data_IF_197988932569
#
_entry.id   IF_197988932569
#
_cell.length_a   1.000
_cell.length_b   1.000
_cell.length_c   1.000
_cell.angle_alpha   90.00
_cell.angle_beta   90.00
_cell.angle_gamma   90.00
#
_symmetry.space_group_name_H-M   'P 1'
#
loop_
_entity.id
_entity.type
_entity.pdbx_description
1 polymer ?
#
# COMPACT_ATOMS: atom_id res chain seq x y z
N UNK A 1 -14.37 4.60 -1.95
CA UNK A 1 -13.74 3.97 -0.75
C UNK A 1 -14.32 2.74 -0.84
N UNK A 2 -13.49 1.74 -0.12
CA UNK A 2 -14.44 0.32 0.80
C UNK A 2 -15.28 0.87 1.76
N UNK A 3 -16.12 0.00 2.19
CA UNK A 3 -16.81 0.08 3.20
C UNK A 3 -15.74 -0.41 4.68
N UNK A 4 -15.82 -0.12 6.30
CA UNK A 4 -15.26 -0.42 7.03
C UNK A 4 -15.23 -2.22 7.19
N UNK A 5 -16.33 -2.70 6.92
CA UNK A 5 -16.79 -4.31 7.02
C UNK A 5 -15.59 -5.03 5.82
N UNK A 6 -15.68 -5.07 4.57
CA UNK A 6 -14.65 -5.34 3.55
C UNK A 6 -13.26 -4.39 3.92
N UNK A 7 -12.79 -3.52 4.34
CA UNK A 7 -11.40 -3.57 5.07
C UNK A 7 -11.22 -4.26 5.89
N UNK A 8 -11.99 -4.44 7.15
CA UNK A 8 -11.45 -5.65 8.10
C UNK A 8 -11.61 -7.18 7.45
N UNK A 9 -12.60 -7.54 6.46
CA UNK A 9 -12.22 -8.78 5.59
C UNK A 9 -10.85 -8.91 5.20
N UNK A 10 -10.68 -8.07 4.61
CA UNK A 10 -9.29 -7.63 3.59
C UNK A 10 -7.56 -7.44 4.91
N UNK A 11 -7.70 -6.95 5.47
CA UNK A 11 -6.57 -6.87 6.86
C UNK A 11 -6.65 -8.78 6.94
N UNK A 12 -7.92 -8.83 7.49
CA UNK A 12 -7.25 -10.67 8.03
C UNK A 12 -7.02 -11.36 6.82
N UNK A 13 -7.37 -11.37 5.74
CA UNK A 13 -7.06 -12.00 4.38
C UNK A 13 -5.61 -12.13 4.41
N UNK A 14 -5.31 -10.81 4.08
CA UNK A 14 -3.73 -10.59 3.82
C UNK A 14 -2.87 -10.87 4.91
N UNK A 15 -3.30 -10.59 6.12
CA UNK A 15 -2.35 -10.51 7.28
C UNK A 15 -2.22 -12.13 7.21
N UNK A 16 -3.15 -13.04 7.08
CA UNK A 16 -3.06 -14.35 6.78
C UNK A 16 -2.13 -14.79 5.53
N UNK A 17 -2.51 -14.27 4.54
CA UNK A 17 -1.75 -14.85 3.21
C UNK A 17 -0.20 -14.26 3.50
N UNK A 18 0.12 -13.13 4.28
CA UNK A 18 1.42 -12.76 4.70
C UNK A 18 2.32 -13.76 5.37
N UNK A 19 1.26 -13.86 6.56
CA UNK A 19 2.05 -15.29 7.83
C UNK A 19 2.27 -16.51 7.19
N UNK A 20 1.58 -16.86 5.91
CA UNK A 20 1.97 -18.17 5.45
C UNK A 20 3.44 -18.17 4.71
N UNK A 21 2.78 -17.04 3.48
CA UNK A 21 4.49 -16.82 2.88
C UNK A 21 5.16 -16.67 3.66
N UNK A 22 5.46 -15.95 4.76
CA UNK A 22 6.47 -15.60 5.53
C UNK A 22 7.28 -17.01 6.27
N UNK A 23 5.61 -17.81 6.71
CA UNK A 23 6.41 -19.09 7.71
C UNK A 23 7.17 -19.96 6.85
N UNK A 24 7.26 -20.09 5.13
CA UNK A 24 7.83 -21.53 4.79
C UNK A 24 9.29 -21.39 4.20
N UNK A 25 9.56 -20.18 4.02
CA UNK A 25 11.63 -19.73 4.08
C UNK A 25 12.50 -20.17 4.85
N UNK A 26 13.44 -20.08 4.38
CA UNK A 26 14.62 -19.57 5.72
C UNK A 26 14.08 -18.14 6.21
N UNK A 27 14.35 -17.83 7.17
CA UNK A 27 14.05 -16.39 8.07
C UNK A 27 15.22 -15.32 7.50
N UNK A 28 16.25 -16.09 6.95
CA UNK A 28 17.78 -14.64 6.22
C UNK A 28 17.01 -14.99 4.73
N UNK A 29 15.50 -15.31 4.43
CA UNK A 29 15.43 -14.80 2.90
C UNK A 29 15.46 -13.60 2.58
N UNK A 30 15.78 -12.85 1.70
CA UNK A 30 15.64 -11.50 1.39
C UNK A 30 14.41 -11.77 0.72
N UNK A 31 13.80 -9.97 1.56
CA UNK A 31 12.79 -9.72 0.24
C UNK A 31 13.10 -8.54 -1.29
N UNK A 32 12.54 -9.66 -1.99
CA UNK A 32 13.41 -9.10 -3.32
C UNK A 32 12.94 -7.44 -3.35
N UNK A 33 11.70 -6.92 -2.87
CA UNK A 33 11.43 -5.78 -3.54
C UNK A 33 11.74 -4.25 -2.05
N UNK A 34 12.34 -4.88 -1.12
CA UNK A 34 12.78 -4.16 0.05
C UNK A 34 14.17 -5.10 0.09
N UNK A 35 15.12 -4.91 -0.65
CA UNK A 35 16.77 -5.56 -0.55
C UNK A 35 17.31 -5.79 1.11
N UNK A 36 17.12 -4.89 1.33
CA UNK A 36 17.60 -4.59 3.20
C UNK A 36 17.21 -5.71 3.79
N UNK A 37 15.87 -5.72 4.09
CA UNK A 37 14.66 -6.63 4.69
C UNK A 37 14.90 -7.96 4.50
N UNK A 38 14.67 -8.74 5.71
CA UNK A 38 14.53 -10.36 5.91
C UNK A 38 13.23 -10.51 6.07
N UNK A 39 12.70 -11.79 6.41
CA UNK A 39 11.19 -11.67 6.52
C UNK A 39 10.90 -11.43 7.91
N UNK A 40 11.93 -11.41 8.96
CA UNK A 40 11.44 -10.84 10.54
C UNK A 40 11.51 -9.44 10.08
N UNK A 41 12.57 -9.10 9.11
CA UNK A 41 11.95 -7.24 9.05
C UNK A 41 10.64 -6.76 8.47
N UNK A 42 10.10 -7.61 7.18
CA UNK A 42 9.22 -8.00 6.68
C UNK A 42 7.62 -7.57 7.82
N UNK A 43 7.97 -8.92 8.38
CA UNK A 43 7.29 -9.69 9.61
C UNK A 43 6.82 -8.70 10.39
N UNK A 44 8.37 -8.15 11.36
CA UNK A 44 8.42 -6.97 12.35
C UNK A 44 7.46 -5.87 11.86
N UNK A 45 7.73 -5.31 10.50
CA UNK A 45 7.70 -4.07 10.28
C UNK A 45 5.76 -3.91 9.95
N UNK A 46 5.28 -4.78 9.73
CA UNK A 46 3.96 -5.56 8.99
C UNK A 46 3.25 -5.07 10.67
N UNK A 47 3.35 -6.14 11.54
CA UNK A 47 2.89 -6.62 12.76
C UNK A 47 3.11 -5.47 14.10
N UNK A 48 4.15 -4.45 13.68
CA UNK A 48 4.10 -3.60 14.47
C UNK A 48 3.57 -2.27 13.84
N UNK A 49 3.23 -2.02 12.58
CA UNK A 49 2.53 -0.97 12.08
C UNK A 49 1.07 -1.32 12.26
N UNK A 50 0.67 -2.67 12.61
CA UNK A 50 -0.68 -2.70 13.19
C UNK A 50 -1.20 -1.82 14.71
N UNK A 51 0.28 -2.37 15.52
CA UNK A 51 0.14 -1.82 16.70
C UNK A 51 0.10 -0.71 17.18
N UNK A 52 1.11 -0.12 15.95
CA UNK A 52 1.44 1.48 16.25
C UNK A 52 -0.08 1.99 15.71
N UNK A 53 -0.63 1.71 14.97
CA UNK A 53 -2.07 2.00 14.28
C UNK A 53 -3.10 1.81 15.80
N UNK A 54 -3.15 0.56 16.00
CA UNK A 54 -4.34 0.19 17.27
C UNK A 54 -3.82 1.38 18.55
N UNK A 55 -2.52 1.58 18.97
CA UNK A 55 -2.48 2.56 19.68
C UNK A 55 -2.88 4.03 19.20
N UNK A 56 -2.57 4.74 18.05
CA UNK A 56 -3.30 5.68 17.84
C UNK A 56 -4.41 5.74 17.73
N UNK A 57 -5.29 4.78 17.30
CA UNK A 57 -6.86 4.78 17.35
C UNK A 57 -7.20 4.69 18.76
N UNK A 58 -6.77 3.73 19.61
CA UNK A 58 -7.33 4.04 21.02
C UNK A 58 -6.33 5.73 21.85
N UNK A 59 -5.70 6.10 21.37
CA UNK A 59 -4.78 7.09 22.63
C UNK A 59 -5.70 8.44 21.75
N UNK A 60 -5.88 8.14 20.82
CA UNK A 60 -5.81 9.87 20.13
C UNK A 60 -4.45 10.66 19.77
N UNK A 61 -3.40 9.38 20.31
CA UNK A 61 -2.19 10.65 20.38
C UNK A 61 -1.10 10.40 19.34
N UNK A 62 0.04 10.81 19.18
CA UNK A 62 0.63 11.37 17.94
C UNK A 62 1.99 10.87 18.31
N UNK A 63 1.88 9.65 18.79
CA UNK A 63 3.69 8.82 18.93
C UNK A 63 3.59 8.28 17.17
N UNK A 64 5.35 7.98 16.88
CA UNK A 64 5.60 7.77 15.66
C UNK A 64 5.69 6.19 16.18
N UNK A 65 5.91 5.45 14.96
CA UNK A 65 6.29 3.99 14.55
C UNK A 65 6.77 3.74 15.41
N UNK A 66 8.34 4.45 15.28
CA UNK A 66 9.70 3.91 16.30
C UNK A 66 9.16 4.01 17.49
N UNK A 67 8.61 4.84 18.31
CA UNK A 67 8.40 5.25 19.65
C UNK A 67 7.94 3.72 20.59
N UNK A 68 6.98 2.44 19.59
CA UNK A 68 6.84 2.04 20.24
C UNK A 68 7.82 0.45 20.30
N UNK A 69 7.71 -0.28 21.39
CA UNK A 69 8.56 -1.46 21.73
C UNK A 69 8.50 -2.49 20.90
N UNK A 70 9.54 -3.11 20.02
CA UNK A 70 9.30 -3.97 19.22
C UNK A 70 8.97 -5.27 19.90
N UNK A 71 7.85 -6.06 19.16
CA UNK A 71 7.10 -7.41 19.79
C UNK A 71 7.51 -8.32 18.94
N UNK A 72 8.15 -8.28 18.05
CA UNK A 72 8.33 -9.59 16.90
C UNK A 72 8.66 -10.73 18.03
N UNK A 73 8.24 -11.84 17.94
CA UNK A 73 8.60 -13.46 18.02
C UNK A 73 9.63 -13.37 17.94
N UNK A 74 10.78 -14.15 18.54
CA UNK A 74 12.41 -14.77 18.29
C UNK A 74 11.67 -15.93 17.32
N UNK A 75 10.78 -16.58 17.35
CA UNK A 75 10.04 -18.21 16.65
C UNK A 75 9.56 -17.53 15.56
N UNK A 76 9.81 -17.95 14.03
CA UNK A 76 8.96 -17.71 12.64
C UNK A 76 7.96 -18.39 13.17
N UNK A 77 7.42 -19.48 14.05
CA UNK A 77 6.35 -20.65 14.24
C UNK A 77 5.44 -19.78 14.69
N UNK A 78 5.31 -18.71 15.57
CA UNK A 78 4.48 -17.78 16.17
C UNK A 78 4.42 -16.33 15.70
N UNK A 79 4.45 -15.85 14.10
CA UNK A 79 4.56 -14.88 13.54
C UNK A 79 3.18 -14.83 13.40
N UNK A 80 2.90 -16.61 12.61
CA UNK A 80 1.06 -15.96 12.16
C UNK A 80 0.13 -16.00 13.64
N UNK A 81 0.18 -16.12 14.45
CA UNK A 81 -0.69 -15.77 15.40
C UNK A 81 -0.19 -14.14 16.05
N UNK A 82 0.98 -13.67 15.94
CA UNK A 82 1.41 -12.46 16.19
C UNK A 82 0.77 -11.71 14.92
N UNK A 83 0.80 -11.70 13.98
CA UNK A 83 0.47 -10.85 13.00
C UNK A 83 -1.74 -10.89 12.73
N UNK A 84 -2.02 -12.14 12.93
CA UNK A 84 -3.15 -12.14 13.31
C UNK A 84 -3.88 -11.32 14.42
N UNK A 85 -3.28 -11.49 15.39
CA UNK A 85 -3.79 -10.73 17.12
C UNK A 85 -3.55 -9.67 16.94
N UNK A 86 -2.25 -8.49 15.70
CA UNK A 86 -1.96 -7.36 16.12
C UNK A 86 -2.86 -7.10 14.51
N UNK A 87 -3.68 -7.39 13.80
CA UNK A 87 -4.48 -7.32 12.73
C UNK A 87 -6.07 -6.90 13.53
N UNK A 88 -6.53 -8.00 14.39
CA UNK A 88 -7.92 -7.75 15.14
C UNK A 88 -7.27 -6.47 16.42
N UNK A 89 -6.56 -6.50 16.95
CA UNK A 89 -6.70 -5.47 17.88
C UNK A 89 -6.45 -4.05 17.22
N UNK A 90 -6.20 -4.05 16.03
CA UNK A 90 -6.50 -2.90 15.48
C UNK A 90 -8.20 -2.84 15.11
N UNK A 91 -8.73 -3.74 14.55
CA UNK A 91 -10.13 -3.56 14.21
C UNK A 91 -11.11 -3.93 15.48
N UNK A 92 -10.66 -4.21 16.88
CA UNK A 92 -11.30 -3.81 17.84
C UNK A 92 -10.86 -3.03 18.00
N UNK A 93 -9.60 -1.97 18.13
CA UNK A 93 -9.96 -0.80 18.36
C UNK A 93 -10.62 0.62 17.72
N UNK A 94 -10.81 -0.01 15.77
CA UNK A 94 -11.52 0.89 15.04
C UNK A 94 -12.98 0.55 15.86
N UNK A 95 -13.25 -1.05 15.95
CA UNK A 95 -15.06 -1.17 16.24
C UNK A 95 -15.31 0.03 17.56
N UNK A 96 -14.45 -0.03 18.60
CA UNK A 96 -14.54 1.13 19.52
C UNK A 96 -14.84 2.62 19.61
N UNK A 97 -14.25 2.47 18.75
CA UNK A 97 -14.10 4.54 18.28
C UNK A 97 -14.23 4.46 16.66
N UNK A 98 -15.29 4.42 15.97
CA UNK A 98 -15.52 3.99 14.53
C UNK A 98 -15.94 5.91 14.04
N UNK A 99 -16.01 6.79 14.71
CA UNK A 99 -16.26 7.62 14.32
C UNK A 99 -15.22 8.98 15.10
N UNK A 100 -14.67 8.73 15.73
CA UNK A 100 -13.44 9.50 16.14
C UNK A 100 -12.28 9.98 15.26
N UNK A 101 -11.35 10.58 15.24
CA UNK A 101 -10.07 11.46 14.58
C UNK A 101 -8.95 11.02 15.63
N UNK A 102 -7.85 11.01 14.80
CA UNK A 102 -6.53 11.01 15.57
C UNK A 102 -5.81 12.03 14.91
N UNK A 103 -4.96 12.72 15.98
CA UNK A 103 -4.18 13.79 15.30
C UNK A 103 -2.74 13.62 15.23
N UNK A 104 -2.28 13.20 14.16
CA UNK A 104 -0.70 12.81 13.99
C UNK A 104 -0.06 13.83 13.87
N UNK A 105 1.07 14.43 13.80
CA UNK A 105 2.17 15.44 13.61
C UNK A 105 1.98 15.75 12.23
N UNK A 106 2.46 14.48 11.01
CA UNK A 106 2.93 14.61 9.95
C UNK A 106 1.72 14.33 8.90
N UNK A 107 0.60 13.76 9.41
CA UNK A 107 -0.53 13.09 8.81
C UNK A 107 -1.71 13.97 8.66
N UNK A 108 -1.88 14.52 9.45
CA UNK A 108 -2.93 15.84 10.21
C UNK A 108 -3.79 15.12 10.31
N UNK A 109 -5.12 15.63 10.94
CA UNK A 109 -6.30 15.14 11.62
C UNK A 109 -7.03 13.93 10.42
N UNK A 110 -6.93 12.52 11.02
CA UNK A 110 -7.25 11.83 9.99
C UNK A 110 -8.53 10.79 10.98
N UNK A 111 -9.76 10.29 10.64
CA UNK A 111 -10.35 9.49 11.38
C UNK A 111 -9.99 8.04 11.31
N UNK A 112 -10.59 7.64 12.17
CA UNK A 112 -10.05 6.38 12.75
C UNK A 112 -10.02 5.08 11.13
N UNK A 113 -11.43 5.30 10.71
CA UNK A 113 -11.25 4.67 9.51
C UNK A 113 -10.47 4.87 8.32
N UNK A 114 -9.49 5.64 8.24
CA UNK A 114 -8.50 5.76 7.52
C UNK A 114 -7.44 4.80 7.92
N UNK A 115 -7.08 4.79 9.40
CA UNK A 115 -6.11 4.54 9.41
C UNK A 115 -6.26 2.85 9.48
N UNK A 116 -7.64 2.59 9.58
CA UNK A 116 -7.98 0.90 9.47
C UNK A 116 -7.88 0.75 7.96
N UNK A 117 -8.30 1.66 6.73
CA UNK A 117 -7.80 1.66 5.30
C UNK A 117 -6.47 1.53 5.26
N UNK A 118 -5.28 2.17 5.90
CA UNK A 118 -4.25 2.14 5.85
C UNK A 118 -3.54 1.38 5.93
N UNK A 119 -4.12 0.33 7.14
CA UNK A 119 -3.31 -0.46 7.57
C UNK A 119 -3.68 -1.75 7.15
N UNK A 120 -4.95 -1.51 6.13
CA UNK A 120 -5.06 -2.45 5.05
C UNK A 120 -4.16 -3.06 3.72
N UNK A 121 -3.87 -1.71 3.26
CA UNK A 121 -3.28 -1.38 2.19
C UNK A 121 -2.30 -1.76 2.13
N UNK A 122 -1.36 -1.44 3.16
CA UNK A 122 -0.03 -1.87 3.81
C UNK A 122 0.07 -3.24 3.84
N UNK A 123 -0.75 -3.75 4.41
CA UNK A 123 -0.63 -5.38 4.51
C UNK A 123 -1.29 -6.06 3.35
N UNK A 124 -1.89 -5.74 1.95
CA UNK A 124 -2.14 -6.23 0.88
C UNK A 124 -0.84 -6.05 0.32
N UNK A 125 0.14 -4.66 0.05
CA UNK A 125 0.87 -4.66 -0.53
C UNK A 125 2.19 -5.60 0.18
N UNK A 126 2.62 -5.48 1.42
CA UNK A 126 3.76 -6.39 2.34
C UNK A 126 3.09 -8.32 1.88
N UNK A 127 1.49 -8.19 1.99
CA UNK A 127 1.23 -9.78 1.29
C UNK A 127 2.43 -9.85 0.49
N UNK A 128 2.03 -9.32 -0.84
CA UNK A 128 2.58 -9.57 -1.86
C UNK A 128 4.29 -9.35 -2.07
N UNK A 129 5.36 -8.65 -1.34
CA UNK A 129 6.41 -8.53 -0.91
C UNK A 129 6.20 -10.55 -0.32
N UNK A 130 6.05 -10.79 0.76
CA UNK A 130 6.44 -12.02 1.60
C UNK A 130 6.28 -13.28 0.20
N UNK A 131 5.29 -12.78 -0.44
CA UNK A 131 4.90 -14.19 -1.59
C UNK A 131 5.61 -13.92 -2.61
N UNK A 132 6.84 -12.77 -2.91
CA UNK A 132 7.75 -12.91 -4.23
C UNK A 132 8.79 -13.19 -3.23
N UNK A 133 9.07 -13.28 -2.01
CA UNK A 133 10.03 -13.70 -1.26
C UNK A 133 9.90 -15.40 -0.93
N UNK A 134 8.77 -15.64 -0.92
CA UNK A 134 8.48 -16.97 -0.83
C UNK A 134 8.34 -17.86 -1.81
N UNK A 135 8.77 -17.16 -3.27
CA UNK A 135 8.36 -17.44 -4.77
C UNK A 135 6.64 -18.24 -4.59
N UNK A 136 5.48 -17.50 -3.78
CA UNK A 136 4.24 -18.54 -3.81
C UNK A 136 3.69 -17.40 -5.08
N UNK A 137 2.37 -17.85 -5.09
CA UNK A 137 1.64 -16.94 -5.72
C UNK A 137 1.10 -16.08 -4.74
N UNK A 138 0.68 -14.73 -5.66
CA UNK A 138 -0.17 -13.94 -5.43
C UNK A 138 -1.40 -13.22 -5.82
N UNK A 139 -2.80 -13.21 -4.86
CA UNK A 139 -3.91 -12.64 -5.61
C UNK A 139 -4.57 -11.31 -4.58
N UNK A 140 -4.82 -10.63 -4.80
CA UNK A 140 -5.90 -9.17 -4.55
C UNK A 140 -7.18 -9.61 -5.13
N UNK A 141 -8.12 -9.32 -4.09
CA UNK A 141 -9.19 -9.17 -4.71
C UNK A 141 -9.72 -7.76 -5.36
N UNK A 142 -10.21 -7.43 -6.52
CA UNK A 142 -10.12 -6.48 -7.82
C UNK A 142 -10.54 -5.03 -6.75
N UNK A 143 -11.55 -4.95 -5.82
CA UNK A 143 -11.83 -3.58 -5.16
C UNK A 143 -11.20 -3.48 -3.98
N UNK A 144 -10.15 -4.41 -3.39
CA UNK A 144 -8.96 -4.10 -2.35
C UNK A 144 -8.08 -3.56 -3.29
N UNK A 145 -7.43 -4.32 -4.67
CA UNK A 145 -6.54 -3.79 -5.11
C UNK A 145 -6.79 -2.14 -5.79
N UNK A 146 -7.95 -1.93 -6.26
CA UNK A 146 -8.08 -0.63 -6.95
C UNK A 146 -8.14 0.81 -5.50
N UNK A 147 -8.93 -0.41 -4.44
CA UNK A 147 -8.73 0.73 -2.76
C UNK A 147 -7.27 1.27 -2.53
N UNK A 148 -6.42 0.32 -2.57
CA UNK A 148 -4.66 0.66 -2.36
C UNK A 148 -3.98 1.52 -3.55
N UNK A 149 -4.62 1.39 -4.83
CA UNK A 149 -4.38 2.29 -5.47
C UNK A 149 -4.78 3.74 -5.26
N UNK A 150 -5.63 3.61 -5.23
CA UNK A 150 -6.53 5.21 -4.67
C UNK A 150 -6.13 5.72 -3.49
N UNK A 151 -5.44 4.76 -2.59
CA UNK A 151 -4.87 5.30 -1.28
C UNK A 151 -3.53 5.85 -1.85
N UNK A 152 -2.78 5.19 -2.63
CA UNK A 152 -1.52 5.15 -3.09
C UNK A 152 -1.17 6.57 -3.76
N UNK A 153 -2.30 6.91 -4.54
CA UNK A 153 -2.08 7.90 -5.15
C UNK A 153 -2.52 9.20 -4.44
N UNK A 154 -3.51 9.03 -3.45
CA UNK A 154 -3.69 9.97 -2.22
C UNK A 154 -2.43 10.43 -1.78
N UNK A 155 -1.77 9.59 -1.65
CA UNK A 155 -0.62 9.79 -0.73
C UNK A 155 0.60 10.40 -1.11
N UNK A 156 0.92 10.02 -2.54
CA UNK A 156 2.22 10.67 -3.28
C UNK A 156 1.48 11.89 -4.04
N UNK A 157 0.21 12.59 -3.99
CA UNK A 157 -0.22 13.51 -4.42
C UNK A 157 -0.99 14.73 -3.71
N UNK A 158 -0.70 14.38 -2.11
CA UNK A 158 -0.75 14.93 -0.95
C UNK A 158 -0.02 16.46 -0.87
N UNK A 159 -0.37 17.18 -0.68
CA UNK A 159 0.59 18.63 -0.63
C UNK A 159 1.42 18.36 0.36
N UNK A 160 1.65 18.20 1.49
CA UNK A 160 2.80 17.70 2.48
C UNK A 160 3.55 16.29 1.70
N UNK A 161 3.40 15.51 0.62
CA UNK A 161 4.22 14.21 0.24
C UNK A 161 5.52 14.86 0.09
N UNK A 162 5.76 16.05 -1.24
CA UNK A 162 7.39 16.39 -0.61
C UNK A 162 8.09 16.66 0.01
N UNK A 163 7.73 17.02 1.43
CA UNK A 163 8.34 17.28 2.16
C UNK A 163 8.85 16.22 3.23
N UNK A 164 7.93 14.83 2.92
CA UNK A 164 8.88 13.58 3.22
C UNK A 164 9.75 13.14 2.25
N UNK A 165 9.65 13.16 0.77
CA UNK A 165 9.90 12.76 -0.42
C UNK A 165 10.45 13.68 -1.33
N UNK A 166 11.43 14.13 -0.79
CA UNK A 166 11.92 15.10 -2.26
C UNK A 166 11.94 15.12 -3.27
N UNK A 167 12.04 13.93 -3.86
CA UNK A 167 12.05 13.76 -5.81
C UNK A 167 10.28 13.50 -5.64
N UNK A 168 9.78 13.37 -5.09
CA UNK A 168 8.07 13.96 -5.44
C UNK A 168 7.90 15.13 -6.14
N UNK A 169 8.50 15.97 -5.65
CA UNK A 169 8.65 17.69 -6.41
C UNK A 169 8.59 17.00 -8.21
N UNK A 170 9.65 16.42 -8.05
CA UNK A 170 10.30 16.43 -9.74
C UNK A 170 8.93 15.37 -10.50
N UNK A 171 7.88 15.64 -9.60
CA UNK A 171 6.17 14.65 -10.45
C UNK A 171 5.88 15.95 -10.80
N UNK A 172 5.85 16.85 -10.69
CA UNK A 172 5.63 18.33 -11.45
C UNK A 172 5.39 17.93 -13.19
N UNK A 173 4.60 19.26 -13.85
CA UNK A 173 4.69 18.74 -15.28
C UNK A 173 3.85 20.24 -15.77
N UNK A 174 3.53 20.32 -17.27
CA UNK A 174 3.37 20.95 -17.99
C UNK A 174 2.01 20.84 -18.41
N UNK A 175 0.93 19.06 -17.81
CA UNK A 175 -0.07 19.12 -18.44
C UNK A 175 -0.12 17.56 -18.67
N UNK A 176 0.97 16.71 -18.39
CA UNK A 176 1.16 15.20 -19.41
C UNK A 176 0.64 14.74 -18.61
N UNK A 177 -0.03 13.68 -18.98
CA UNK A 177 -0.85 12.84 -18.27
C UNK A 177 -0.68 11.12 -18.73
N UNK A 178 -1.23 10.32 -17.75
CA UNK A 178 -0.81 8.40 -17.31
C UNK A 178 -2.04 8.54 -17.11
N UNK A 179 -2.92 7.46 -17.56
CA UNK A 179 -4.02 6.66 -17.34
C UNK A 179 -3.64 5.40 -16.76
N UNK A 180 -4.48 5.05 -15.73
CA UNK A 180 -4.26 3.54 -15.53
C UNK A 180 -5.55 2.95 -15.89
N UNK A 181 -5.33 1.76 -16.72
CA UNK A 181 -6.91 0.79 -16.65
C UNK A 181 -7.23 -0.18 -16.90
N UNK A 182 -7.74 -0.36 -15.38
CA UNK A 182 -8.00 -1.72 -15.11
C UNK A 182 -8.89 -2.51 -16.43
N UNK A 183 -8.61 -4.03 -16.42
CA UNK A 183 -9.10 -4.84 -17.16
C UNK A 183 -10.75 -5.01 -16.48
N UNK A 184 -11.35 -5.11 -15.37
CA UNK A 184 -12.28 -4.90 -14.72
C UNK A 184 -13.12 -3.68 -14.81
N UNK A 185 -14.63 -4.31 -15.79
CA UNK A 185 -15.02 -3.59 -15.89
C UNK A 185 -15.83 -2.39 -14.56
N UNK A 186 -15.48 -3.23 -13.95
CA UNK A 186 -16.36 -2.67 -12.16
C UNK A 186 -15.50 -1.42 -12.04
N UNK A 187 -14.14 -1.11 -12.11
CA UNK A 187 -13.30 -0.22 -11.80
C UNK A 187 -12.85 0.82 -12.41
N UNK A 188 -13.35 2.71 -12.12
CA UNK A 188 -13.03 3.68 -13.23
C UNK A 188 -11.99 3.45 -13.91
N UNK A 189 -10.95 3.38 -13.40
CA UNK A 189 -9.68 3.47 -13.66
C UNK A 189 -9.29 4.75 -13.15
N UNK A 190 -7.56 5.70 -13.42
CA UNK A 190 -7.29 6.64 -12.73
C UNK A 190 -6.42 7.07 -13.85
N UNK A 191 -6.96 8.55 -14.23
CA UNK A 191 -6.15 9.70 -14.82
C UNK A 191 -5.33 10.62 -13.85
N UNK A 192 -3.95 10.92 -14.25
CA UNK A 192 -2.98 11.41 -12.96
C UNK A 192 -2.38 12.80 -14.15
N UNK A 193 -2.48 13.85 -13.54
CA UNK A 193 -2.02 14.81 -14.53
C UNK A 193 -1.05 15.50 -13.96
N UNK A 194 -0.04 15.66 -14.42
CA UNK A 194 1.49 16.63 -13.98
C UNK A 194 1.44 17.90 -13.73
N UNK A 195 1.03 18.76 -12.94
CA UNK A 195 0.76 20.13 -13.12
C UNK A 195 2.15 20.73 -12.72
N UNK A 196 2.30 22.36 -12.41
CA UNK A 196 3.21 23.02 -11.92
C UNK A 196 3.43 22.76 -10.51
N UNK A 197 2.28 22.80 -9.87
CA UNK A 197 2.28 22.87 -8.37
C UNK A 197 2.20 21.06 -7.93
N UNK A 198 2.27 20.25 -8.74
CA UNK A 198 2.43 18.94 -8.56
C UNK A 198 1.60 17.75 -9.21
N UNK A 199 1.72 16.47 -8.96
CA UNK A 199 0.43 15.58 -10.22
C UNK A 199 -0.49 15.68 -8.89
N UNK A 200 -1.73 15.49 -9.47
CA UNK A 200 -3.51 15.36 -9.34
C UNK A 200 -3.52 14.54 -9.39
N UNK A 201 -4.85 13.61 -9.42
CA UNK A 201 -5.62 12.40 -9.80
C UNK A 201 -7.05 12.01 -9.96
N UNK A 202 -7.38 11.61 -10.86
CA UNK A 202 -9.46 11.59 -10.61
C UNK A 202 -9.39 10.29 -10.94
N UNK A 203 -10.74 9.27 -10.60
CA UNK A 203 -11.35 8.40 -11.53
C UNK A 203 -11.60 8.59 -12.82
N UNK A 204 -11.24 7.60 -13.91
CA UNK A 204 -11.40 7.99 -15.08
C UNK A 204 -10.25 6.98 -15.86
N UNK A 205 -10.52 6.85 -17.07
CA UNK A 205 -10.12 5.98 -18.09
C UNK A 205 -10.25 6.86 -19.66
N UNK A 206 -10.06 8.43 -19.58
CA UNK A 206 -10.23 8.49 -20.67
C UNK A 206 -8.77 8.63 -21.41
N UNK A 207 -8.53 9.23 -23.13
CA UNK A 207 -6.99 9.27 -23.82
C UNK A 207 -6.27 10.15 -22.86
N UNK A 208 -4.96 9.70 -22.67
CA UNK A 208 -3.71 9.90 -22.32
C UNK A 208 -2.58 9.74 -22.91
N UNK A 209 -1.44 10.67 -22.50
CA UNK A 209 -0.21 10.61 -22.91
C UNK A 209 0.59 9.12 -23.04
N UNK A 210 0.34 8.28 -21.59
CA UNK A 210 0.66 7.75 -21.34
C UNK A 210 -0.59 6.78 -20.95
N UNK A 211 -0.43 5.34 -21.09
CA UNK A 211 -1.76 4.46 -21.18
C UNK A 211 -1.29 3.19 -20.15
N UNK A 212 -1.37 2.74 -19.19
CA UNK A 212 -1.47 1.23 -18.17
C UNK A 212 -2.62 0.88 -18.70
N UNK A 213 -2.39 -0.57 -19.23
CA UNK A 213 -3.84 -1.16 -19.38
C UNK A 213 -3.47 -2.67 -19.06
N UNK A 214 -4.38 -3.15 -18.13
CA UNK A 214 -4.12 -4.72 -18.06
C UNK A 214 -4.85 -4.95 -16.45
N UNK A 215 -4.93 -6.25 -15.94
CA UNK A 215 -5.19 -6.75 -14.90
C UNK A 215 -4.86 -5.55 -13.13
N UNK A 216 -5.56 -4.86 -12.29
CA UNK A 216 -5.87 -4.21 -11.35
C UNK A 216 -4.72 -4.78 -10.54
N UNK A 217 -4.23 -5.90 -10.25
CA UNK A 217 -3.66 -6.15 -9.42
C UNK A 217 -2.20 -6.06 -10.04
N UNK A 218 -1.64 -6.26 -11.07
CA UNK A 218 -0.72 -5.92 -11.97
C UNK A 218 -0.48 -4.16 -11.77
N UNK A 219 -1.20 -3.48 -12.26
CA UNK A 219 -1.27 -1.69 -12.07
C UNK A 219 -0.92 -1.95 -10.92
N UNK A 220 -1.77 -2.19 -9.55
CA UNK A 220 -1.02 -1.98 -8.11
C UNK A 220 0.15 -2.18 -8.14
N UNK A 221 0.78 -3.81 -8.48
CA UNK A 221 2.12 -4.15 -8.22
C UNK A 221 2.93 -3.20 -9.02
N UNK A 222 2.99 -3.11 -10.31
CA UNK A 222 4.05 -2.25 -11.13
C UNK A 222 3.72 -0.81 -10.16
N UNK A 223 2.94 -0.11 -9.61
CA UNK A 223 2.80 1.57 -9.29
C UNK A 223 3.26 1.33 -7.98
N UNK A 224 2.97 0.09 -7.17
CA UNK A 224 3.90 0.45 -5.66
C UNK A 224 5.06 -0.46 -6.55
N UNK A 225 5.49 -0.57 -7.23
CA UNK A 225 7.22 -0.97 -7.60
C UNK A 225 7.59 -2.42 -7.36
N UNK A 226 6.17 -3.27 -7.09
CA UNK A 226 6.25 -4.93 -6.58
C UNK A 226 6.67 -5.45 -8.08
N UNK A 227 6.44 -4.67 -8.98
CA UNK A 227 6.49 -5.72 -9.96
C UNK A 227 7.33 -5.07 -11.68
N UNK A 228 8.16 -5.34 -11.87
CA UNK A 228 8.59 -4.44 -13.09
C UNK A 228 7.50 -4.41 -14.50
N UNK A 229 7.48 -3.00 -15.33
CA UNK A 229 6.23 -3.32 -15.91
C UNK A 229 6.84 -4.41 -17.08
N UNK A 230 7.75 -4.43 -17.56
CA UNK A 230 8.79 -6.15 -18.28
C UNK A 230 8.28 -7.12 -17.94
N UNK A 231 7.98 -7.36 -16.52
CA UNK A 231 7.60 -8.66 -15.85
C UNK A 231 6.16 -9.12 -16.04
N UNK A 232 5.46 -8.08 -15.98
CA UNK A 232 3.61 -7.66 -15.66
C UNK A 232 2.98 -8.37 -17.24
N UNK A 233 3.31 -9.71 -17.57
CA UNK A 233 2.57 -9.98 -18.92
C UNK A 233 1.65 -10.12 -19.48
N UNK A 234 0.73 -9.35 -18.44
CA UNK A 234 -1.03 -9.06 -19.26
C UNK A 234 -0.86 -7.40 -19.14
N UNK A 235 0.58 -6.71 -18.61
CA UNK A 235 0.08 -5.14 -18.88
C UNK A 235 0.59 -4.82 -20.32
N UNK A 236 -0.41 -3.27 -20.77
CA UNK A 236 -0.01 -2.98 -21.88
C UNK A 236 0.48 -1.40 -21.75
N UNK A 237 1.35 -1.12 -21.85
CA UNK A 237 1.75 0.11 -21.71
C UNK A 237 1.47 0.48 -23.15
N UNK A 238 0.80 1.90 -23.71
CA UNK A 238 0.96 3.06 -24.79
C UNK A 238 0.83 4.31 -24.53
N UNK A 239 1.73 4.68 -25.61
CA UNK A 239 2.08 6.49 -25.29
C UNK A 239 3.42 6.29 -25.23
N UNK A 240 3.51 7.33 -24.71
CA UNK A 240 5.09 7.82 -24.33
C UNK A 240 5.51 7.27 -22.72
N UNK A 241 6.10 6.34 -22.95
CA UNK A 241 6.21 5.12 -22.03
C UNK A 241 7.24 5.97 -20.76
N UNK A 242 8.34 6.83 -21.31
CA UNK A 242 8.85 7.26 -20.37
C UNK A 242 8.39 8.28 -19.21
N UNK A 243 6.98 8.62 -19.33
CA UNK A 243 6.20 9.16 -18.60
C UNK A 243 5.89 8.02 -17.20
N UNK A 244 5.98 7.17 -17.56
CA UNK A 244 5.97 6.00 -16.73
C UNK A 244 7.06 5.46 -16.09
N UNK A 245 8.31 5.31 -16.49
CA UNK A 245 9.04 5.22 -16.57
C UNK A 245 10.08 6.39 -15.10
N UNK A 246 9.61 7.65 -15.21
CA UNK A 246 9.33 9.21 -14.71
C UNK A 246 8.87 8.75 -13.44
N UNK A 247 7.50 8.10 -13.59
CA UNK A 247 7.20 8.40 -12.04
C UNK A 247 7.56 6.97 -11.25
N UNK A 248 7.95 5.86 -11.51
CA UNK A 248 8.06 5.06 -10.94
C UNK A 248 9.42 5.21 -10.40
N UNK A 249 10.60 5.57 -11.01
CA UNK A 249 11.76 6.60 -10.42
C UNK A 249 11.74 7.69 -9.54
N UNK A 250 10.16 8.05 -9.00
CA UNK A 250 10.42 8.98 -8.34
C UNK A 250 9.34 8.51 -7.03
N UNK A 251 8.52 7.41 -7.26
CA UNK A 251 7.78 7.30 -6.77
C UNK A 251 7.77 5.68 -5.17
N UNK A 252 9.10 5.59 -5.23
CA UNK A 252 9.74 4.40 -4.87
C UNK A 252 9.41 4.84 -3.32
N UNK A 253 8.71 3.76 -2.52
CA UNK A 253 8.50 3.92 -0.84
C UNK A 253 8.92 2.74 -0.45
#
# INVERSE_FOLDING_TARGET
VLNAGRMKEGLREHARGLADAASGPDPSTRVPTCPEWTLPDLVGHVGQAHRWATHLVRTGGTDVLNDLPRTLPDSPADWPGWLRDGAEELIAAYDAKPDATVDHPLLGTWPTVRWLRRMTNETVVHHADAAGAAGTPFAVAPDLAGDAIDEFLGLLTAVTAAAYKPELAELRGNGETLCLRPAEPSLPGWLITRTPEGPVWEHGSQDADMTATGPVQDLLLVFARRLAPADAAELKVTGDASLLDHWLARTAV
#
